data_IF_172663948209
#
_entry.id   IF_172663948209
#
_cell.length_a   1.000
_cell.length_b   1.000
_cell.length_c   1.000
_cell.angle_alpha   90.00
_cell.angle_beta   90.00
_cell.angle_gamma   90.00
#
_symmetry.space_group_name_H-M   'P 1'
#
loop_
_entity.id
_entity.type
_entity.pdbx_description
1 polymer ?
#
# COMPACT_ATOMS: atom_id res chain seq x y z
N UNK A 1 -6.63 -12.94 13.34
CA UNK A 1 -6.47 -11.66 12.36
C UNK A 1 -6.62 -9.83 12.86
N UNK A 2 -5.58 -9.41 12.99
CA UNK A 2 -5.43 -7.94 13.41
C UNK A 2 -6.17 -7.53 12.63
N UNK A 3 -7.62 -6.93 13.62
CA UNK A 3 -8.51 -5.98 12.71
C UNK A 3 -7.98 -4.67 12.85
N UNK A 4 -7.01 -3.96 13.60
CA UNK A 4 -6.94 -2.57 13.60
C UNK A 4 -5.05 -2.05 12.94
N UNK A 5 -5.35 -0.81 12.61
CA UNK A 5 -4.20 -0.75 11.87
C UNK A 5 -3.02 -0.18 13.09
N UNK A 6 -3.55 0.29 14.17
CA UNK A 6 -3.08 0.19 15.47
C UNK A 6 -1.77 -0.84 15.22
N UNK A 7 -2.42 -2.18 15.59
CA UNK A 7 -1.47 -3.96 15.35
C UNK A 7 -1.15 -3.82 14.40
N UNK A 8 -1.22 -3.22 13.38
CA UNK A 8 -0.24 -3.47 12.12
C UNK A 8 1.40 -2.78 12.48
N UNK A 9 1.00 -1.12 12.37
CA UNK A 9 1.60 -0.16 13.11
C UNK A 9 2.87 -0.83 14.27
N UNK A 10 2.27 -1.55 15.53
CA UNK A 10 2.98 -1.77 16.29
C UNK A 10 3.80 -2.94 16.17
N UNK A 11 3.30 -3.85 15.24
CA UNK A 11 3.80 -5.34 14.66
C UNK A 11 5.32 -4.93 13.50
N UNK A 12 5.21 -3.57 12.49
CA UNK A 12 6.25 -3.48 12.08
C UNK A 12 7.65 -2.11 13.01
N UNK A 13 6.90 -1.38 13.88
CA UNK A 13 7.87 -1.13 14.78
C UNK A 13 8.73 -1.65 15.48
N UNK A 14 7.85 -3.10 16.32
CA UNK A 14 8.74 -4.46 16.69
C UNK A 14 9.57 -5.12 16.27
N UNK A 15 9.09 -5.20 14.69
CA UNK A 15 10.54 -5.87 13.65
C UNK A 15 11.53 -5.26 13.11
N UNK A 16 11.16 -3.84 12.92
CA UNK A 16 11.76 -2.84 12.22
C UNK A 16 12.94 -1.70 13.07
N UNK A 17 12.59 -1.85 14.29
CA UNK A 17 12.95 -0.87 15.22
C UNK A 17 12.27 0.68 15.18
N UNK A 18 11.93 0.71 13.88
CA UNK A 18 11.57 2.28 13.22
C UNK A 18 10.36 2.43 13.48
N UNK A 19 9.43 3.58 14.54
CA UNK A 19 8.61 4.14 14.63
C UNK A 19 8.11 4.82 13.29
N UNK A 20 7.09 3.72 12.95
CA UNK A 20 6.22 4.45 11.82
C UNK A 20 4.96 4.54 11.84
N UNK A 21 4.90 6.22 12.01
CA UNK A 21 3.41 6.96 12.17
C UNK A 21 2.50 6.83 11.52
N UNK A 22 1.28 6.56 11.36
CA UNK A 22 0.00 7.02 11.43
C UNK A 22 -0.21 8.02 10.18
N UNK A 23 0.87 9.38 9.95
CA UNK A 23 1.12 10.51 9.52
C UNK A 23 2.03 10.23 8.28
N UNK A 24 3.05 9.21 8.71
CA UNK A 24 4.26 8.64 8.06
C UNK A 24 3.57 7.97 6.77
N UNK A 25 2.57 6.95 7.04
CA UNK A 25 1.87 6.57 5.79
C UNK A 25 0.96 6.63 5.38
N UNK A 26 0.40 8.02 5.88
CA UNK A 26 -0.58 9.14 5.39
C UNK A 26 0.49 10.05 4.15
N UNK A 27 1.44 10.39 4.54
CA UNK A 27 2.28 11.44 3.36
C UNK A 27 2.41 10.63 2.56
N UNK A 28 2.95 9.17 2.37
CA UNK A 28 3.14 8.58 1.51
C UNK A 28 2.00 8.16 0.93
N UNK A 29 1.27 7.38 1.67
CA UNK A 29 -0.12 7.57 0.30
C UNK A 29 -0.76 8.30 -0.40
N UNK A 30 -0.71 9.26 0.22
CA UNK A 30 -1.39 10.70 -0.22
C UNK A 30 -0.54 11.14 -1.96
N UNK A 31 0.75 10.72 -1.89
CA UNK A 31 1.20 11.01 -3.54
C UNK A 31 1.06 9.69 -4.01
N UNK A 32 0.25 8.52 -4.45
CA UNK A 32 -0.06 7.70 -4.66
C UNK A 32 -1.14 7.26 -6.14
N UNK A 33 -0.77 7.63 -7.12
CA UNK A 33 -2.03 7.90 -8.10
C UNK A 33 -2.97 6.44 -8.04
N UNK A 34 -4.19 6.93 -8.74
CA UNK A 34 -4.67 4.88 -9.00
C UNK A 34 -3.53 4.51 -10.04
N UNK A 35 -3.43 5.72 -10.91
CA UNK A 35 -2.74 5.44 -12.08
C UNK A 35 -1.11 4.69 -11.95
N UNK A 36 -0.50 4.82 -10.75
CA UNK A 36 0.51 3.65 -10.23
C UNK A 36 0.10 3.00 -9.72
N UNK A 37 -0.74 2.23 -9.08
CA UNK A 37 -0.81 1.14 -8.70
C UNK A 37 -1.43 0.21 -9.87
N UNK A 38 -2.14 0.68 -11.21
CA UNK A 38 -1.98 0.01 -12.47
C UNK A 38 -0.96 -0.52 -13.19
N UNK A 39 -0.31 0.96 -13.35
CA UNK A 39 0.89 0.40 -14.23
C UNK A 39 2.24 -0.38 -12.77
N UNK A 40 2.65 -1.55 -13.74
CA UNK A 40 3.59 -2.38 -12.74
C UNK A 40 5.16 -2.11 -12.43
N UNK A 41 6.03 -1.18 -13.09
CA UNK A 41 6.67 -0.19 -13.10
C UNK A 41 6.97 0.89 -12.18
N UNK A 42 5.83 1.54 -12.32
CA UNK A 42 5.77 2.33 -11.38
C UNK A 42 5.46 1.85 -10.01
N UNK A 43 4.62 0.94 -9.76
CA UNK A 43 4.23 -0.03 -8.55
C UNK A 43 5.38 -0.29 -7.86
N UNK A 44 6.44 -1.31 -8.52
CA UNK A 44 7.70 -1.83 -8.44
C UNK A 44 8.61 -0.47 -7.75
N UNK A 45 8.63 1.01 -8.59
CA UNK A 45 9.57 1.96 -8.04
C UNK A 45 8.63 2.31 -6.69
N UNK A 46 7.25 2.37 -6.19
CA UNK A 46 6.60 2.88 -5.56
C UNK A 46 7.04 1.69 -4.12
N UNK A 47 7.32 0.23 -4.21
CA UNK A 47 7.98 -0.58 -3.30
C UNK A 47 9.25 -0.29 -2.37
N UNK A 48 10.13 -0.05 -3.82
CA UNK A 48 11.42 -0.13 -3.48
C UNK A 48 11.55 1.07 -2.65
N UNK A 49 11.05 2.49 -3.05
CA UNK A 49 10.70 3.46 -2.32
C UNK A 49 10.81 3.29 -0.69
N UNK A 50 9.53 2.76 -0.69
CA UNK A 50 9.24 3.00 0.60
C UNK A 50 10.02 1.65 1.59
N UNK A 51 10.70 0.77 0.64
CA UNK A 51 11.18 -0.36 1.36
C UNK A 51 12.62 0.14 1.67
N UNK A 52 13.27 1.64 0.69
CA UNK A 52 14.12 1.93 1.37
C UNK A 52 13.82 3.44 2.60
N UNK A 53 12.54 3.68 2.64
CA UNK A 53 12.36 4.42 4.06
C UNK A 53 12.34 3.88 4.94
N UNK A 54 12.21 2.59 5.00
CA UNK A 54 11.89 1.51 6.43
C UNK A 54 13.20 0.71 6.34
N UNK A 55 14.19 1.00 5.46
CA UNK A 55 15.65 0.32 5.67
C UNK A 55 15.47 -1.19 5.75
N UNK A 56 14.74 -1.58 4.91
CA UNK A 56 14.65 -3.21 4.92
C UNK A 56 14.78 -3.46 3.27
N UNK A 57 15.44 -4.33 2.91
CA UNK A 57 15.92 -4.91 1.22
C UNK A 57 14.58 -5.64 1.31
N UNK A 58 13.94 -5.46 0.43
CA UNK A 58 12.72 -6.48 -0.28
C UNK A 58 13.62 -7.05 -1.76
N UNK A 59 13.56 -8.72 -1.85
CA UNK A 59 13.94 -9.15 -2.29
C UNK A 59 12.71 -9.09 -3.83
N UNK A 60 13.31 -9.23 -5.06
CA UNK A 60 12.66 -8.84 -6.41
C UNK A 60 11.71 -10.13 -6.48
N UNK A 61 11.40 -11.56 -5.84
CA UNK A 61 10.32 -12.55 -5.64
C UNK A 61 9.41 -11.82 -4.76
N UNK A 62 9.68 -11.29 -3.45
CA UNK A 62 8.81 -10.65 -2.85
C UNK A 62 7.97 -9.12 -3.05
N UNK A 63 8.99 -8.65 -4.00
CA UNK A 63 8.29 -6.96 -4.72
C UNK A 63 7.23 -7.87 -5.84
N UNK A 64 7.76 -9.20 -6.61
CA UNK A 64 6.71 -9.61 -7.77
C UNK A 64 5.72 -10.05 -6.97
N UNK A 65 5.72 -10.46 -6.08
CA UNK A 65 4.63 -11.46 -5.20
C UNK A 65 3.02 -10.22 -4.82
N UNK A 66 4.04 -9.07 -3.93
CA UNK A 66 3.29 -7.87 -3.69
C UNK A 66 2.60 -7.09 -4.55
N UNK A 67 3.32 -6.75 -5.70
CA UNK A 67 2.46 -6.44 -7.06
C UNK A 67 1.33 -7.24 -7.93
N UNK A 68 1.98 -8.52 -7.38
CA UNK A 68 1.11 -9.22 -8.19
C UNK A 68 -0.53 -9.43 -7.09
N UNK A 69 -0.32 -9.65 -5.88
CA UNK A 69 -1.12 -9.28 -4.70
C UNK A 69 -1.84 -7.86 -5.06
N UNK A 70 -1.39 -7.30 -5.62
CA UNK A 70 -1.92 -5.70 -5.36
C UNK A 70 -2.58 -5.21 -6.64
N UNK A 71 -2.35 -6.20 -7.74
CA UNK A 71 -2.98 -5.66 -9.34
C UNK A 71 -4.29 -6.93 -9.01
N UNK A 72 -4.05 -7.96 -8.19
CA UNK A 72 -5.07 -9.02 -8.34
C UNK A 72 -6.23 -8.63 -7.38
N UNK A 73 -5.75 -8.14 -6.08
CA UNK A 73 -6.65 -7.41 -5.44
C UNK A 73 -7.61 -6.32 -5.92
N UNK A 74 -8.37 -7.11 -7.08
CA UNK A 74 -9.64 -6.05 -7.90
C UNK A 74 -10.32 -5.16 -6.97
N UNK A 75 -9.27 -4.11 -6.57
CA UNK A 75 -10.17 -2.85 -6.92
C UNK A 75 -10.66 -2.83 -8.62
N UNK A 76 -11.49 -3.41 -8.77
CA UNK A 76 -12.09 -3.69 -10.26
C UNK A 76 -12.97 -2.10 -10.30
N UNK A 77 -12.12 -1.70 -11.61
CA UNK A 77 -13.03 -0.40 -11.64
C UNK A 77 -14.44 -0.28 -11.71
N UNK A 78 -15.21 -1.25 -11.53
CA UNK A 78 -16.71 -1.31 -11.29
C UNK A 78 -17.00 -1.52 -10.07
N UNK A 79 -16.01 -2.14 -9.07
CA UNK A 79 -16.18 -1.44 -7.44
C UNK A 79 -16.51 -0.41 -7.12
N UNK A 80 -15.45 0.16 -7.83
CA UNK A 80 -14.67 1.99 -7.88
C UNK A 80 -16.25 2.81 -7.71
N UNK A 81 -16.57 2.45 -8.90
CA UNK A 81 -17.69 2.76 -9.77
C UNK A 81 -18.87 2.93 -8.89
N UNK A 82 -19.29 1.69 -8.16
CA UNK A 82 -20.14 1.12 -7.05
C UNK A 82 -20.03 2.36 -5.64
N UNK A 83 -18.79 1.96 -5.28
CA UNK A 83 -18.41 2.87 -4.10
C UNK A 83 -18.50 4.31 -4.35
N UNK A 84 -18.23 4.94 -5.58
CA UNK A 84 -18.70 5.90 -6.12
C UNK A 84 -19.98 6.42 -5.78
N UNK A 85 -20.42 5.44 -6.59
CA UNK A 85 -22.16 5.55 -6.76
C UNK A 85 -23.09 5.52 -5.26
N UNK A 86 -22.53 5.26 -4.05
CA UNK A 86 -22.70 4.88 -3.02
C UNK A 86 -22.48 6.18 -2.28
N UNK A 87 -21.01 6.94 -2.39
CA UNK A 87 -21.03 8.17 -2.33
C UNK A 87 -21.80 9.32 -2.55
N UNK A 88 -22.02 9.35 -3.75
CA UNK A 88 -22.89 10.24 -4.73
C UNK A 88 -24.26 10.26 -4.60
N UNK A 89 -24.68 9.04 -4.14
CA UNK A 89 -26.43 8.93 -3.50
C UNK A 89 -26.28 9.79 -2.18
N UNK A 90 -25.70 10.80 -1.77
CA UNK A 90 -25.90 11.59 -0.38
C UNK A 90 -26.15 12.58 -0.27
#
# INVERSE_FOLDING_TARGET
>A
MPRNPKDILNTVKKKTGKSVTEKDIQKLASGVKPSTVQDEAQLRQLIKQVSQLVGIDVAEETVKEIVHAVKSSKLDGGNLQQMMNLIMKR
#
